data_IF_829735928382
#
_entry.id   IF_829735928382
#
_cell.length_a   1.000
_cell.length_b   1.000
_cell.length_c   1.000
_cell.angle_alpha   90.00
_cell.angle_beta   90.00
_cell.angle_gamma   90.00
#
_symmetry.space_group_name_H-M   'P 1'
#
loop_
_entity.id
_entity.type
_entity.pdbx_description
1 polymer ?
#
# COMPACT_ATOMS: atom_id res chain seq x y z
N UNK A 1 -8.36 25.82 -40.37
CA UNK A 1 -8.43 26.72 -39.44
C UNK A 1 -7.34 26.59 -38.60
N UNK A 2 -7.00 27.21 -37.93
CA UNK A 2 -5.57 27.78 -37.19
C UNK A 2 -4.89 27.16 -36.37
N UNK A 3 -3.51 26.88 -36.36
CA UNK A 3 -3.24 25.89 -35.13
C UNK A 3 -2.79 27.11 -34.08
N UNK A 4 -2.84 26.85 -32.92
CA UNK A 4 -1.96 27.51 -31.44
C UNK A 4 -1.52 26.47 -30.97
N UNK A 5 -0.34 26.96 -31.41
CA UNK A 5 0.77 26.63 -30.37
C UNK A 5 0.63 27.37 -29.17
N UNK A 6 0.53 26.12 -28.03
CA UNK A 6 0.52 26.65 -26.46
C UNK A 6 2.37 26.84 -26.48
N UNK A 7 2.97 27.56 -25.83
CA UNK A 7 3.91 27.72 -25.33
C UNK A 7 3.83 27.18 -24.09
N UNK A 8 5.12 26.48 -23.41
CA UNK A 8 5.06 25.91 -22.03
C UNK A 8 5.64 27.45 -21.35
N UNK A 9 5.84 27.99 -20.96
CA UNK A 9 6.69 29.19 -20.23
C UNK A 9 7.30 28.50 -19.07
N UNK A 10 8.25 27.63 -18.81
CA UNK A 10 9.07 27.74 -17.98
C UNK A 10 9.40 28.70 -17.07
N UNK A 11 8.68 28.33 -15.90
CA UNK A 11 8.79 29.45 -14.86
C UNK A 11 10.25 28.79 -13.93
N UNK A 12 11.76 29.56 -14.10
CA UNK A 12 12.58 28.55 -13.52
C UNK A 12 12.34 29.64 -12.08
N UNK A 13 11.72 28.67 -10.79
CA UNK A 13 12.09 29.77 -9.57
C UNK A 13 13.40 29.07 -8.77
N UNK A 14 14.24 30.02 -9.04
CA UNK A 14 15.47 29.82 -8.27
C UNK A 14 15.36 30.43 -6.75
N UNK A 15 14.97 29.34 -6.49
CA UNK A 15 14.76 29.31 -4.76
C UNK A 15 16.51 29.47 -4.34
N UNK A 16 17.03 30.25 -4.14
CA UNK A 16 18.12 30.31 -3.46
C UNK A 16 18.45 30.03 -2.00
N UNK A 17 19.58 29.01 -1.84
CA UNK A 17 19.01 28.39 -0.36
C UNK A 17 20.07 29.77 0.43
N UNK A 18 18.65 30.22 1.69
CA UNK A 18 19.19 31.25 2.30
C UNK A 18 20.44 30.51 3.74
N UNK A 19 21.92 30.69 3.18
CA UNK A 19 22.87 30.24 4.47
C UNK A 19 22.61 31.30 5.55
N UNK A 20 21.90 30.77 6.88
CA UNK A 20 21.47 31.58 7.86
C UNK A 20 23.16 31.35 8.77
N UNK A 21 24.10 31.73 8.49
CA UNK A 21 25.08 31.98 9.59
C UNK A 21 24.70 32.28 10.62
N UNK A 22 24.22 31.67 12.10
CA UNK A 22 24.53 32.47 13.10
C UNK A 22 25.53 32.53 14.00
N UNK A 23 25.44 34.12 13.70
CA UNK A 23 26.47 34.48 14.78
C UNK A 23 26.32 35.74 15.17
N UNK A 24 25.18 36.14 16.50
CA UNK A 24 24.89 37.30 17.15
C UNK A 24 24.27 37.12 18.19
N UNK A 25 24.21 37.41 19.55
CA UNK A 25 24.36 37.82 20.44
C UNK A 25 23.21 39.47 20.47
N UNK A 26 22.19 39.66 21.17
CA UNK A 26 21.95 40.77 21.04
C UNK A 26 19.96 40.73 21.73
N UNK A 27 19.97 41.26 22.57
CA UNK A 27 18.72 41.76 23.56
C UNK A 27 17.67 42.68 22.71
N UNK A 28 16.36 42.27 22.87
CA UNK A 28 15.24 42.94 23.16
C UNK A 28 14.67 43.96 21.90
N UNK A 29 13.70 43.30 21.14
CA UNK A 29 11.92 44.11 21.23
C UNK A 29 11.28 43.05 20.24
N UNK A 30 9.82 42.86 21.17
CA UNK A 30 8.76 42.45 20.17
C UNK A 30 8.66 42.11 18.98
N UNK A 31 8.73 40.71 18.45
CA UNK A 31 8.76 40.32 17.47
C UNK A 31 7.59 39.34 17.43
N UNK A 32 6.56 39.93 16.71
CA UNK A 32 5.26 39.21 16.90
C UNK A 32 5.58 37.85 15.80
N UNK A 33 5.81 36.60 16.68
CA UNK A 33 5.97 35.58 16.35
C UNK A 33 5.24 35.07 15.03
N UNK A 34 5.55 35.59 13.85
CA UNK A 34 5.05 34.79 12.82
C UNK A 34 5.30 33.03 12.60
N UNK A 35 4.28 32.45 13.05
CA UNK A 35 4.08 31.02 13.14
C UNK A 35 4.97 30.26 12.37
N UNK A 36 6.03 30.16 12.27
CA UNK A 36 6.90 29.51 11.10
C UNK A 36 6.44 28.26 10.89
N UNK A 37 5.66 27.86 9.78
CA UNK A 37 5.06 26.53 8.69
C UNK A 37 6.07 25.60 9.36
N UNK A 38 5.98 24.24 9.94
CA UNK A 38 7.18 22.90 10.28
C UNK A 38 6.80 22.33 9.25
N UNK A 39 8.07 22.71 8.66
CA UNK A 39 8.91 21.47 7.51
C UNK A 39 9.02 20.32 8.03
N UNK A 40 8.00 19.08 7.33
CA UNK A 40 8.69 17.93 8.15
C UNK A 40 9.29 17.06 6.98
N UNK A 41 10.41 16.11 7.39
CA UNK A 41 10.91 15.25 6.69
C UNK A 41 10.21 14.00 6.45
N UNK A 42 10.74 13.11 4.86
CA UNK A 42 9.99 11.86 5.27
C UNK A 42 10.56 10.60 6.59
N UNK A 43 11.66 11.35 6.42
CA UNK A 43 12.52 10.40 7.39
C UNK A 43 11.96 10.23 8.88
N UNK A 44 11.37 12.11 9.12
CA UNK A 44 11.06 11.99 10.28
C UNK A 44 9.59 11.49 10.30
N UNK A 45 8.73 11.96 9.63
CA UNK A 45 7.15 11.73 9.25
C UNK A 45 7.02 9.93 9.43
N UNK A 46 8.16 9.10 9.32
CA UNK A 46 7.63 7.70 9.00
C UNK A 46 8.65 6.89 9.81
N UNK A 47 9.54 7.53 10.83
CA UNK A 47 10.40 7.56 12.33
C UNK A 47 9.23 7.69 13.32
N UNK A 48 8.25 8.15 13.32
CA UNK A 48 7.01 8.61 14.37
C UNK A 48 5.85 7.80 14.56
N UNK A 49 5.25 7.41 15.56
CA UNK A 49 3.92 6.41 15.35
C UNK A 49 3.28 7.61 14.80
N UNK A 50 2.58 6.63 13.60
CA UNK A 50 1.63 7.41 12.80
C UNK A 50 0.70 6.73 12.13
N UNK A 51 -0.91 7.38 11.81
CA UNK A 51 -1.51 6.25 10.59
C UNK A 51 -1.76 6.97 9.47
N UNK A 52 -1.56 6.03 8.30
CA UNK A 52 -1.27 6.52 6.74
C UNK A 52 -2.11 6.31 6.24
N UNK A 53 -3.00 6.58 4.95
CA UNK A 53 -3.93 6.50 4.67
C UNK A 53 -3.64 6.20 3.02
N UNK A 54 -3.45 5.25 2.38
CA UNK A 54 -3.18 5.03 0.60
C UNK A 54 -4.11 5.17 -0.03
N UNK A 55 -4.31 6.14 -1.09
CA UNK A 55 -5.42 6.07 -2.13
C UNK A 55 -5.00 6.57 -3.44
N UNK A 56 -5.59 6.26 -4.14
CA UNK A 56 -5.05 6.37 -5.77
C UNK A 56 -5.48 7.82 -6.41
N UNK A 57 -6.41 8.57 -5.86
CA UNK A 57 -7.05 10.15 -6.97
C UNK A 57 -6.58 10.97 -5.67
N UNK A 58 -8.14 11.29 -5.23
CA UNK A 58 -7.97 12.72 -4.56
C UNK A 58 -8.57 12.76 -3.04
N UNK A 59 -7.70 13.02 -2.05
CA UNK A 59 -8.83 12.70 -1.02
C UNK A 59 -9.97 13.63 -0.93
N UNK A 60 -10.99 12.91 -0.94
CA UNK A 60 -12.01 13.43 -1.25
C UNK A 60 -13.28 12.54 -0.14
N UNK A 61 -14.59 12.96 0.29
CA UNK A 61 -15.37 12.30 1.30
C UNK A 61 -15.70 10.63 0.57
N UNK A 62 -15.58 10.84 -0.54
CA UNK A 62 -16.13 8.95 -1.18
C UNK A 62 -15.31 8.61 -1.72
N UNK A 63 -13.55 9.36 -1.79
CA UNK A 63 -12.49 8.61 -2.14
C UNK A 63 -12.04 7.51 -0.97
N UNK A 64 -11.74 6.25 -1.96
CA UNK A 64 -11.52 5.05 -1.20
C UNK A 64 -10.18 5.01 -0.38
N UNK A 65 -9.83 4.16 0.75
CA UNK A 65 -8.84 4.45 1.36
C UNK A 65 -8.68 2.96 0.72
N UNK A 66 -7.28 2.57 0.38
CA UNK A 66 -6.83 0.81 -0.64
C UNK A 66 -6.23 0.74 0.93
N UNK A 67 -5.16 0.84 1.42
CA UNK A 67 -4.55 0.66 2.47
C UNK A 67 -4.32 1.42 3.57
N UNK A 68 -3.85 0.95 4.72
CA UNK A 68 -3.65 1.76 5.84
C UNK A 68 -2.01 1.62 6.82
N UNK A 69 -1.21 2.18 6.39
CA UNK A 69 -0.14 2.23 6.80
C UNK A 69 0.05 2.65 8.28
N UNK A 70 0.40 1.79 9.65
CA UNK A 70 0.70 1.72 10.61
C UNK A 70 2.32 1.71 11.25
N UNK A 71 2.81 3.00 11.54
CA UNK A 71 4.07 2.99 11.55
C UNK A 71 4.63 2.97 13.33
N UNK A 72 5.36 2.77 13.50
CA UNK A 72 5.61 2.40 15.48
C UNK A 72 6.24 2.99 16.29
N UNK A 73 6.72 3.90 15.50
CA UNK A 73 8.05 5.21 16.04
C UNK A 73 9.28 4.60 15.97
N UNK A 74 9.38 3.15 15.71
CA UNK A 74 10.84 2.48 15.90
C UNK A 74 10.89 1.32 14.43
N UNK A 75 11.07 2.19 13.11
CA UNK A 75 11.21 1.47 12.25
C UNK A 75 10.71 0.96 11.20
N UNK A 76 9.33 0.29 11.96
CA UNK A 76 8.58 -0.51 11.25
C UNK A 76 7.33 0.08 10.89
N UNK A 77 6.74 -0.56 10.05
CA UNK A 77 5.08 -0.50 9.33
C UNK A 77 4.49 -1.50 8.52
N UNK A 78 3.14 -1.45 9.69
CA UNK A 78 2.49 -2.54 9.34
C UNK A 78 1.57 -2.29 8.29
N UNK A 79 1.01 -2.77 7.24
CA UNK A 79 0.07 -2.88 6.27
C UNK A 79 -1.46 -3.79 6.55
N UNK A 80 -2.26 -2.71 6.95
CA UNK A 80 -3.71 -3.45 6.33
C UNK A 80 -4.29 -2.98 5.13
N UNK A 81 -4.90 -3.70 4.40
CA UNK A 81 -5.14 -4.19 3.00
C UNK A 81 -7.01 -3.37 3.79
N UNK A 82 -7.55 -2.48 2.80
CA UNK A 82 -9.27 -2.39 3.56
C UNK A 82 -9.73 -1.82 2.54
N UNK A 83 -9.33 -2.48 0.90
CA UNK A 83 -9.97 -2.21 0.02
C UNK A 83 -10.30 -3.62 -0.84
N UNK A 84 -10.78 -3.99 -1.83
CA UNK A 84 -10.58 -5.07 -3.04
C UNK A 84 -11.86 -5.02 -3.51
N UNK A 85 -11.75 -4.46 -5.10
CA UNK A 85 -13.39 -3.75 -5.94
C UNK A 85 -14.56 -5.04 -6.15
N UNK A 86 -13.94 -5.80 -5.68
CA UNK A 86 -15.72 -7.26 -5.72
C UNK A 86 -16.12 -7.26 -4.67
N UNK A 87 -15.67 -6.60 -3.00
CA UNK A 87 -16.38 -7.35 -1.91
C UNK A 87 -16.87 -5.37 -1.47
N UNK A 88 -18.09 -5.82 -1.99
CA UNK A 88 -18.62 -4.27 -1.46
C UNK A 88 -18.45 -3.94 0.35
N UNK A 89 -18.19 -4.91 0.85
CA UNK A 89 -18.35 -4.57 2.50
C UNK A 89 -17.23 -4.37 2.75
N UNK A 90 -15.81 -4.21 2.04
CA UNK A 90 -14.53 -4.22 1.98
C UNK A 90 -14.00 -3.59 1.60
N UNK A 91 -14.86 -1.98 1.79
CA UNK A 91 -14.35 -0.39 1.07
C UNK A 91 -14.31 0.24 2.46
N UNK A 92 -14.13 1.20 2.68
CA UNK A 92 -13.95 2.60 3.41
C UNK A 92 -13.49 3.11 2.75
N UNK A 93 -13.41 4.42 3.07
CA UNK A 93 -13.74 5.78 2.41
C UNK A 93 -13.28 6.74 3.29
N UNK A 94 -12.51 8.13 3.19
CA UNK A 94 -12.42 8.73 4.09
C UNK A 94 -13.41 9.92 4.82
N UNK A 95 -14.53 9.58 4.20
CA UNK A 95 -16.02 9.97 5.24
C UNK A 95 -16.04 8.99 5.88
N UNK A 96 -15.65 7.84 6.13
CA UNK A 96 -16.16 6.76 7.18
C UNK A 96 -14.99 7.11 8.62
N UNK A 97 -13.77 7.66 8.19
CA UNK A 97 -12.85 8.07 9.39
C UNK A 97 -13.31 9.20 10.39
N UNK A 98 -14.63 10.15 10.14
CA UNK A 98 -15.03 10.86 10.62
C UNK A 98 -15.38 10.77 11.82
N UNK A 99 -14.46 11.17 13.11
CA UNK A 99 -15.32 10.96 14.56
C UNK A 99 -14.62 9.60 15.09
N UNK A 100 -13.48 9.01 14.41
CA UNK A 100 -12.78 7.76 14.54
C UNK A 100 -11.88 8.40 15.52
N UNK A 101 -11.38 7.41 16.75
CA UNK A 101 -9.71 7.58 17.58
C UNK A 101 -9.21 6.62 16.35
N UNK A 102 -7.33 7.38 16.48
CA UNK A 102 -6.29 6.01 16.18
C UNK A 102 -6.52 4.73 16.09
N UNK A 103 -7.09 4.55 17.87
CA UNK A 103 -7.26 2.89 17.32
C UNK A 103 -8.49 2.33 16.93
N UNK A 104 -9.63 3.11 17.18
CA UNK A 104 -10.71 2.67 16.10
C UNK A 104 -10.37 2.48 15.29
N UNK A 105 -9.99 3.69 13.92
CA UNK A 105 -9.29 3.20 13.01
C UNK A 105 -8.49 2.06 12.89
N UNK A 106 -7.24 2.00 13.40
CA UNK A 106 -6.47 0.78 13.05
C UNK A 106 -7.29 -0.50 13.58
N UNK A 107 -8.20 -0.96 14.60
CA UNK A 107 -9.41 -2.00 14.93
C UNK A 107 -10.83 -2.19 13.41
N UNK A 108 -10.98 -1.20 12.82
CA UNK A 108 -11.40 -0.75 12.09
C UNK A 108 -10.82 -1.28 10.06
N UNK A 109 -9.53 -1.28 10.30
CA UNK A 109 -8.57 -1.78 9.44
C UNK A 109 -8.21 -3.09 9.75
N UNK A 110 -7.69 -3.60 11.23
CA UNK A 110 -7.90 -5.06 10.90
C UNK A 110 -9.07 -5.99 11.03
N UNK A 111 -10.48 -5.38 10.84
CA UNK A 111 -12.24 -5.93 10.66
C UNK A 111 -11.23 -6.32 8.85
N UNK A 112 -11.23 -5.12 8.44
CA UNK A 112 -11.31 -5.56 7.10
C UNK A 112 -10.37 -6.11 6.38
N UNK A 113 -9.17 -5.94 7.20
CA UNK A 113 -8.05 -6.90 6.50
C UNK A 113 -8.26 -8.31 6.54
N UNK A 114 -9.34 -8.78 7.50
CA UNK A 114 -9.60 -10.26 8.12
C UNK A 114 -11.04 -10.48 7.03
N UNK A 115 -11.86 -9.47 6.83
CA UNK A 115 -13.02 -9.79 5.91
C UNK A 115 -12.22 -9.77 4.59
N UNK A 116 -11.47 -9.58 4.09
CA UNK A 116 -11.45 -9.42 3.17
C UNK A 116 -10.51 -10.82 2.28
N UNK A 117 -9.51 -11.45 3.59
CA UNK A 117 -8.81 -12.26 3.33
C UNK A 117 -10.39 -13.74 3.54
N UNK A 118 -11.14 -13.50 4.86
CA UNK A 118 -12.09 -14.45 4.82
C UNK A 118 -13.40 -15.14 3.26
N UNK A 119 -13.53 -13.47 2.50
CA UNK A 119 -14.45 -13.27 1.11
C UNK A 119 -13.19 -14.15 0.08
N UNK A 120 -11.78 -13.53 -0.13
CA UNK A 120 -10.93 -13.64 -1.03
C UNK A 120 -10.75 -15.74 -1.09
N UNK A 121 -10.85 -16.11 -0.02
CA UNK A 121 -10.90 -17.74 0.47
C UNK A 121 -11.93 -18.51 0.19
N UNK A 122 -12.97 -17.94 0.14
CA UNK A 122 -14.33 -18.45 -0.05
C UNK A 122 -14.50 -18.13 -1.50
N UNK A 123 -14.54 -16.67 -1.96
CA UNK A 123 -14.65 -16.91 -3.56
C UNK A 123 -13.68 -17.94 -4.07
N UNK A 124 -12.10 -18.09 -3.99
CA UNK A 124 -11.31 -19.02 -4.46
C UNK A 124 -11.53 -20.37 -4.91
N UNK A 125 -12.61 -21.16 -3.10
CA UNK A 125 -13.56 -22.36 -3.12
C UNK A 125 -14.29 -22.01 -3.74
N UNK A 126 -15.14 -21.40 -4.44
CA UNK A 126 -16.42 -21.33 -5.36
C UNK A 126 -15.58 -21.50 -6.67
N UNK A 127 -14.91 -20.66 -7.36
CA UNK A 127 -14.37 -20.55 -8.74
C UNK A 127 -14.20 -21.62 -8.77
N UNK A 128 -13.25 -22.83 -7.67
CA UNK A 128 -12.16 -23.35 -8.03
C UNK A 128 -13.49 -25.07 -7.82
N UNK A 129 -14.52 -25.25 -7.28
CA UNK A 129 -15.61 -25.99 -7.28
C UNK A 129 -15.58 -26.38 -8.97
N UNK A 130 -15.92 -25.39 -9.80
CA UNK A 130 -16.41 -25.47 -11.16
C UNK A 130 -14.79 -26.83 -11.59
N UNK A 131 -13.83 -26.09 -11.47
CA UNK A 131 -12.99 -27.13 -12.25
C UNK A 131 -12.59 -28.16 -11.47
N UNK A 132 -12.72 -28.57 -10.16
CA UNK A 132 -13.02 -30.19 -9.49
C UNK A 132 -14.38 -30.90 -10.24
N UNK A 133 -15.27 -30.04 -10.48
CA UNK A 133 -16.39 -30.82 -11.30
C UNK A 133 -16.27 -31.50 -12.63
N UNK A 134 -15.84 -30.60 -13.08
CA UNK A 134 -14.71 -30.97 -14.54
C UNK A 134 -14.02 -31.72 -14.90
N UNK A 135 -12.58 -31.72 -13.88
CA UNK A 135 -11.84 -32.72 -13.62
C UNK A 135 -12.47 -33.86 -13.10
N UNK A 136 -13.35 -34.06 -12.29
CA UNK A 136 -14.28 -35.44 -11.98
C UNK A 136 -14.58 -36.03 -13.16
N UNK A 137 -15.42 -35.20 -13.84
CA UNK A 137 -16.28 -35.52 -15.00
C UNK A 137 -15.00 -36.26 -15.93
N UNK A 138 -13.94 -35.58 -16.57
CA UNK A 138 -13.45 -36.38 -17.33
C UNK A 138 -12.12 -37.49 -16.37
N UNK A 139 -11.99 -37.44 -15.18
CA UNK A 139 -11.72 -38.91 -14.69
C UNK A 139 -12.71 -40.03 -15.23
N UNK A 140 -13.93 -39.45 -14.39
CA UNK A 140 -14.82 -40.36 -14.69
C UNK A 140 -15.37 -41.26 -15.56
N UNK A 141 -15.67 -40.24 -16.81
CA UNK A 141 -15.76 -40.72 -18.62
C UNK A 141 -14.59 -40.32 -19.00
N UNK A 142 -13.04 -40.60 -19.08
CA UNK A 142 -12.43 -40.79 -20.13
C UNK A 142 -12.73 -40.94 -21.58
N UNK A 143 -12.40 -39.64 -22.30
CA UNK A 143 -12.24 -39.89 -23.76
C UNK A 143 -11.34 -41.51 -23.91
N UNK A 144 -12.26 -42.50 -24.65
CA UNK A 144 -11.57 -43.69 -25.21
C UNK A 144 -10.58 -43.86 -25.78
N UNK A 145 -10.37 -42.61 -26.53
CA UNK A 145 -8.94 -42.16 -27.78
C UNK A 145 -7.80 -41.69 -26.72
N UNK A 146 -7.74 -41.25 -25.34
CA UNK A 146 -6.99 -40.38 -25.02
C UNK A 146 -6.15 -41.56 -24.38
N UNK A 147 -4.58 -41.05 -24.53
CA UNK A 147 -3.44 -41.46 -23.94
C UNK A 147 -3.41 -41.85 -22.44
N UNK A 148 -3.23 -43.26 -22.21
CA UNK A 148 -2.83 -43.70 -20.60
C UNK A 148 -2.48 -42.74 -19.49
N UNK A 149 -1.41 -41.57 -20.54
CA UNK A 149 -0.62 -40.47 -19.51
C UNK A 149 -1.32 -39.36 -19.36
N UNK A 150 -2.51 -38.91 -20.62
CA UNK A 150 -3.20 -37.75 -20.02
C UNK A 150 -4.68 -38.15 -18.96
N UNK A 151 -4.90 -39.29 -18.84
CA UNK A 151 -5.82 -39.56 -18.15
C UNK A 151 -4.87 -39.60 -16.53
N UNK A 152 -3.96 -40.13 -16.51
CA UNK A 152 -3.03 -40.22 -15.15
C UNK A 152 -2.66 -38.71 -15.21
N UNK A 153 -2.53 -37.87 -15.92
CA UNK A 153 -2.43 -36.05 -15.55
C UNK A 153 -3.89 -35.79 -15.18
N UNK A 154 -4.77 -35.93 -15.60
CA UNK A 154 -6.09 -35.20 -15.00
C UNK A 154 -6.72 -35.89 -13.71
N UNK A 155 -5.96 -36.81 -13.21
CA UNK A 155 -5.99 -37.71 -12.41
C UNK A 155 -5.47 -37.17 -10.98
N UNK A 156 -4.26 -36.79 -11.53
CA UNK A 156 -2.98 -35.76 -10.84
C UNK A 156 -3.58 -34.49 -10.56
N UNK A 157 -4.25 -34.03 -11.86
CA UNK A 157 -4.78 -32.60 -11.52
C UNK A 157 -5.95 -32.50 -10.47
N UNK A 158 -7.13 -33.95 -10.12
CA UNK A 158 -7.63 -33.58 -9.69
C UNK A 158 -7.46 -33.91 -8.35
N UNK A 159 -6.40 -34.84 -7.77
CA UNK A 159 -6.41 -34.98 -6.65
C UNK A 159 -5.49 -33.80 -5.61
N UNK A 160 -4.50 -32.81 -7.12
CA UNK A 160 -4.11 -31.50 -6.28
C UNK A 160 -5.14 -30.39 -6.52
N UNK A 161 -6.07 -30.58 -7.34
CA UNK A 161 -7.54 -29.25 -6.99
C UNK A 161 -8.42 -29.94 -5.85
N UNK A 162 -8.31 -30.64 -5.39
CA UNK A 162 -9.35 -31.75 -3.73
C UNK A 162 -8.49 -31.12 -2.25
N UNK A 163 -6.82 -31.14 -2.80
CA UNK A 163 -5.98 -30.90 -1.82
C UNK A 163 -5.96 -29.31 -1.55
N UNK A 164 -5.89 -28.61 -2.92
CA UNK A 164 -5.65 -27.02 -2.05
C UNK A 164 -6.92 -26.67 -1.95
N UNK A 165 -8.37 -27.53 -2.15
CA UNK A 165 -9.32 -27.07 -1.49
C UNK A 165 -9.57 -27.25 -0.22
N UNK A 166 -8.79 -28.08 0.33
CA UNK A 166 -8.54 -28.39 1.81
C UNK A 166 -7.77 -27.92 2.45
N UNK A 167 -6.74 -27.28 1.93
CA UNK A 167 -5.41 -26.50 2.18
C UNK A 167 -6.11 -24.87 2.26
N UNK A 168 -7.49 -24.34 1.84
CA UNK A 168 -7.84 -22.97 1.40
C UNK A 168 -9.24 -22.94 2.58
N UNK A 169 -9.98 -24.78 2.91
CA UNK A 169 -11.07 -24.61 3.90
C UNK A 169 -10.61 -24.53 5.16
N UNK A 170 -8.95 -24.75 5.48
CA UNK A 170 -8.04 -24.84 6.73
C UNK A 170 -7.38 -23.39 6.68
N UNK A 171 -7.40 -22.74 6.02
CA UNK A 171 -6.74 -21.35 6.30
C UNK A 171 -7.33 -20.77 7.31
N UNK A 172 -6.30 -20.02 7.97
CA UNK A 172 -6.84 -19.13 9.13
C UNK A 172 -6.18 -17.67 8.72
N UNK A 173 -7.22 -16.86 8.86
CA UNK A 173 -6.21 -15.77 9.00
C UNK A 173 -5.42 -14.91 9.98
N UNK A 174 -4.14 -14.62 9.56
CA UNK A 174 -3.21 -14.12 10.31
C UNK A 174 -3.29 -12.64 10.02
N UNK A 175 -3.26 -11.98 11.23
CA UNK A 175 -3.06 -10.57 11.31
C UNK A 175 -2.01 -9.54 11.04
N UNK A 176 -1.41 -8.68 9.91
CA UNK A 176 -0.41 -8.06 9.39
C UNK A 176 0.80 -7.88 10.57
N UNK A 177 1.82 -8.46 10.57
CA UNK A 177 3.12 -8.23 11.25
C UNK A 177 3.67 -6.83 10.95
N UNK A 178 4.04 -6.40 11.38
CA UNK A 178 5.08 -5.08 11.36
C UNK A 178 6.31 -5.66 10.79
N UNK A 179 7.00 -4.64 9.65
CA UNK A 179 8.12 -5.19 8.55
C UNK A 179 8.92 -3.87 8.90
N UNK A 180 10.40 -3.79 8.54
CA UNK A 180 11.41 -2.97 8.75
C UNK A 180 10.67 -2.29 7.30
N UNK A 181 10.66 -0.17 7.42
CA UNK A 181 10.80 0.29 6.06
C UNK A 181 12.40 1.04 6.14
N UNK A 182 12.60 1.32 4.51
CA UNK A 182 13.53 2.21 4.55
C UNK A 182 13.43 2.94 3.07
N UNK A 183 14.20 4.40 3.20
CA UNK A 183 13.83 5.24 2.53
C UNK A 183 14.67 5.56 1.25
N UNK A 184 14.70 5.47 0.12
CA UNK A 184 15.68 5.93 -0.89
C UNK A 184 15.16 7.09 -1.68
N UNK A 185 16.56 7.65 -1.89
CA UNK A 185 16.62 8.91 -2.70
C UNK A 185 17.21 9.11 -4.05
N UNK A 186 16.35 9.48 -5.05
CA UNK A 186 16.92 9.83 -6.55
C UNK A 186 17.55 11.51 -6.58
N UNK A 187 18.83 11.14 -7.07
CA UNK A 187 19.37 12.97 -6.93
C UNK A 187 19.08 13.23 -8.19
N UNK A 188 18.82 14.46 -8.11
CA UNK A 188 18.61 15.88 -9.53
C UNK A 188 19.63 15.58 -10.52
N UNK A 189 21.11 14.34 -10.23
CA UNK A 189 22.08 14.29 -11.08
C UNK A 189 23.02 15.35 -10.95
N UNK A 190 22.69 15.83 -9.70
CA UNK A 190 24.08 17.09 -9.12
C UNK A 190 24.81 16.41 -7.67
N UNK A 191 24.22 15.61 -7.19
CA UNK A 191 23.97 15.27 -6.05
C UNK A 191 24.14 15.73 -4.68
N UNK A 192 23.33 16.65 -5.27
CA UNK A 192 23.32 17.90 -3.75
C UNK A 192 21.80 18.06 -3.61
N UNK A 193 20.63 17.49 -4.55
CA UNK A 193 19.02 17.81 -3.85
C UNK A 193 18.48 16.55 -4.62
N UNK A 194 17.23 16.00 -4.00
CA UNK A 194 16.46 15.36 -4.18
C UNK A 194 15.47 15.39 -5.11
N UNK A 195 15.52 14.77 -6.29
CA UNK A 195 14.57 14.40 -7.24
C UNK A 195 13.34 13.73 -6.94
N UNK A 196 13.49 12.96 -6.48
CA UNK A 196 12.40 11.83 -5.71
C UNK A 196 13.02 11.25 -4.56
N UNK A 197 12.08 10.69 -4.01
CA UNK A 197 12.21 10.13 -2.27
C UNK A 197 11.36 8.74 -2.67
N UNK A 198 11.57 7.13 -2.27
CA UNK A 198 10.52 6.49 -2.14
C UNK A 198 10.39 5.63 -1.07
N UNK A 199 9.63 5.59 0.06
CA UNK A 199 9.24 4.61 0.87
C UNK A 199 8.99 3.30 0.35
N UNK A 200 9.51 2.23 1.14
CA UNK A 200 10.01 1.02 0.46
C UNK A 200 9.88 -0.16 2.19
N UNK A 201 9.23 -0.91 1.88
CA UNK A 201 8.94 -2.02 3.39
C UNK A 201 8.31 -3.18 2.44
N UNK A 202 8.56 -4.70 3.45
CA UNK A 202 7.96 -5.89 3.09
C UNK A 202 6.68 -5.70 3.67
N UNK A 203 5.47 -6.42 3.06
CA UNK A 203 3.91 -6.95 3.81
C UNK A 203 3.50 -7.93 3.80
N UNK A 204 2.74 -8.85 4.32
CA UNK A 204 2.12 -10.56 3.65
C UNK A 204 0.77 -9.60 3.29
N UNK A 205 0.49 -10.09 1.42
CA UNK A 205 -0.39 -10.04 1.01
C UNK A 205 -1.23 -10.95 1.16
N UNK A 206 -2.94 -11.04 1.31
CA UNK A 206 -3.71 -11.90 1.06
C UNK A 206 -4.04 -12.35 -0.56
N UNK A 207 -3.79 -11.29 -1.55
CA UNK A 207 -4.34 -11.09 -2.75
C UNK A 207 -3.71 -12.83 -3.56
N UNK A 208 -4.83 -13.27 -3.30
CA UNK A 208 -4.83 -14.73 -3.84
C UNK A 208 -4.57 -15.05 -5.54
N UNK A 209 -5.16 -13.85 -5.70
CA UNK A 209 -5.16 -13.49 -7.56
C UNK A 209 -3.48 -13.16 -7.78
N UNK A 210 -2.67 -12.81 -7.46
CA UNK A 210 -0.90 -13.01 -7.31
C UNK A 210 -0.56 -13.45 -7.25
N UNK A 211 -0.76 -14.50 -6.15
CA UNK A 211 -0.43 -15.95 -5.67
C UNK A 211 0.06 -16.13 -7.17
N UNK A 212 -1.02 -16.56 -8.30
CA UNK A 212 -1.04 -17.07 -9.59
C UNK A 212 -1.66 -18.36 -9.51
N UNK A 213 -1.33 -18.81 -8.12
CA UNK A 213 -2.30 -20.58 -7.48
C UNK A 213 -3.27 -20.47 -7.11
N UNK A 214 -4.75 -20.70 -8.36
CA UNK A 214 -5.76 -20.98 -8.69
C UNK A 214 -6.05 -22.80 -8.55
N UNK A 215 -6.95 -23.32 -8.12
CA UNK A 215 -8.00 -24.79 -8.64
C UNK A 215 -8.27 -24.43 -10.28
N UNK A 216 -7.06 -25.17 -11.08
CA UNK A 216 -7.54 -25.20 -12.32
C UNK A 216 -7.30 -26.34 -12.99
N UNK A 217 -7.31 -26.86 -14.31
CA UNK A 217 -7.35 -28.04 -14.64
C UNK A 217 -5.94 -28.69 -14.73
N UNK A 218 -4.69 -27.87 -14.86
CA UNK A 218 -3.28 -28.07 -14.60
C UNK A 218 -2.98 -28.23 -13.57
N UNK A 219 -3.40 -27.94 -12.37
CA UNK A 219 -2.80 -27.62 -11.20
C UNK A 219 -2.18 -28.83 -10.91
N UNK A 220 -0.85 -28.70 -10.54
CA UNK A 220 -0.13 -29.93 -10.01
C UNK A 220 0.50 -29.66 -7.90
N UNK A 221 0.33 -30.79 -7.56
CA UNK A 221 0.91 -31.14 -6.16
C UNK A 221 1.87 -30.53 -5.98
N UNK A 222 3.06 -30.35 -6.78
CA UNK A 222 3.83 -29.04 -6.36
C UNK A 222 3.46 -27.38 -6.37
N UNK A 223 2.56 -27.33 -7.38
CA UNK A 223 2.12 -25.83 -6.68
C UNK A 223 1.67 -25.83 -5.66
N UNK A 224 0.39 -27.03 -5.07
CA UNK A 224 -0.60 -27.02 -3.65
C UNK A 224 0.36 -26.77 -2.89
N UNK A 225 2.03 -28.03 -2.70
CA UNK A 225 2.55 -27.58 -1.68
C UNK A 225 3.28 -26.14 -1.37
N UNK A 226 3.45 -25.73 -2.76
CA UNK A 226 4.16 -24.13 -2.14
C UNK A 226 2.71 -23.09 -2.09
N UNK A 227 1.61 -23.57 -2.17
CA UNK A 227 0.58 -22.51 -1.76
C UNK A 227 0.80 -22.01 -0.71
N UNK A 228 0.52 -20.50 -0.23
CA UNK A 228 0.40 -19.84 1.17
C UNK A 228 -0.85 -18.86 0.55
N UNK A 229 -1.25 -18.69 2.38
CA UNK A 229 -2.31 -18.25 2.37
C UNK A 229 -2.37 -16.58 2.55
N UNK A 230 -1.25 -16.44 2.52
CA UNK A 230 -0.57 -14.72 2.51
C UNK A 230 0.73 -15.16 1.63
N UNK A 231 1.43 -14.08 0.61
CA UNK A 231 2.61 -14.40 0.34
C UNK A 231 3.48 -12.91 1.04
N UNK A 232 4.60 -12.93 0.74
CA UNK A 232 5.89 -11.29 1.32
C UNK A 232 5.92 -10.63 0.16
N UNK A 233 5.28 -9.72 0.24
CA UNK A 233 5.70 -8.74 -0.79
C UNK A 233 6.66 -7.69 -0.79
N UNK A 234 6.82 -7.14 -1.25
CA UNK A 234 7.71 -5.63 -1.38
C UNK A 234 7.33 -5.00 -2.01
N UNK A 235 6.95 -3.03 -1.21
CA UNK A 235 6.21 -2.23 -1.92
C UNK A 235 7.60 -1.31 -2.40
N UNK A 236 7.08 -0.50 -3.00
CA UNK A 236 7.94 0.77 -3.54
C UNK A 236 7.07 2.39 -3.36
N UNK A 237 6.86 2.91 -2.81
CA UNK A 237 6.14 4.14 -3.01
C UNK A 237 6.62 5.29 -3.37
N UNK A 238 6.69 5.84 -4.70
CA UNK A 238 7.24 7.41 -5.08
C UNK A 238 6.20 8.33 -4.25
N UNK A 239 7.09 8.91 -2.69
CA UNK A 239 6.87 9.69 -1.75
C UNK A 239 6.81 11.44 -2.51
N UNK A 240 5.77 11.67 -2.75
CA UNK A 240 6.20 13.21 -3.45
C UNK A 240 4.98 14.26 -2.73
N UNK A 241 6.20 14.98 -1.77
CA UNK A 241 5.00 16.45 -1.33
C UNK A 241 4.52 16.47 -1.45
N UNK A 242 3.17 16.88 -1.20
CA UNK A 242 1.76 18.08 -1.48
C UNK A 242 1.83 18.87 -1.25
N UNK A 243 1.82 20.02 -2.04
CA UNK A 243 1.54 21.31 -1.88
C UNK A 243 0.33 21.94 -1.50
N UNK A 244 -0.95 20.60 -1.87
CA UNK A 244 -2.42 21.25 -1.06
C UNK A 244 -2.39 20.55 0.20
N UNK A 245 -3.14 21.16 0.61
CA UNK A 245 -4.10 20.56 2.20
C UNK A 245 -6.10 19.98 1.86
N UNK A 246 -5.87 19.28 2.72
CA UNK A 246 -7.09 18.30 1.95
C UNK A 246 -8.05 18.63 3.02
N UNK A 247 -9.32 18.75 3.06
CA UNK A 247 -10.48 18.65 4.02
C UNK A 247 -11.66 17.79 3.72
N UNK A 248 -12.03 17.05 4.75
CA UNK A 248 -12.86 16.37 4.35
C UNK A 248 -13.89 16.39 5.91
N UNK A 249 -15.26 17.06 6.12
CA UNK A 249 -15.47 17.32 7.23
C UNK A 249 -14.86 18.30 8.18
N UNK A 250 -14.47 17.74 9.14
CA UNK A 250 -13.65 18.45 10.24
C UNK A 250 -12.29 18.37 9.86
N UNK A 251 -11.89 16.89 9.53
CA UNK A 251 -10.86 16.43 9.62
C UNK A 251 -9.75 17.06 8.15
N UNK A 252 -8.91 17.12 8.74
CA UNK A 252 -7.13 18.35 7.99
C UNK A 252 -6.35 16.65 7.58
N UNK A 253 -6.29 16.26 6.01
CA UNK A 253 -5.37 15.54 5.74
C UNK A 253 -3.98 16.48 4.95
N UNK A 254 -2.70 16.03 5.45
CA UNK A 254 -1.73 16.07 4.48
C UNK A 254 -0.75 15.20 4.68
N UNK A 255 0.67 15.28 3.89
CA UNK A 255 1.03 13.75 3.43
C UNK A 255 2.10 14.24 2.14
N UNK A 256 2.03 13.26 1.43
CA UNK A 256 2.84 12.59 0.24
C UNK A 256 1.58 12.19 -0.87
N UNK A 257 1.83 12.72 -1.94
CA UNK A 257 1.31 11.94 -3.12
C UNK A 257 0.95 10.38 -3.09
N UNK A 258 -0.76 10.25 -3.17
CA UNK A 258 -1.15 9.14 -2.42
C UNK A 258 -1.47 8.55 -1.18
N UNK A 259 -0.36 8.84 -0.44
CA UNK A 259 0.05 8.82 1.26
C UNK A 259 -0.25 9.78 1.91
N UNK A 260 -1.33 9.76 2.49
CA UNK A 260 -1.70 10.77 3.43
C UNK A 260 -1.92 10.90 4.82
N UNK A 261 -1.54 11.66 6.50
CA UNK A 261 -2.45 11.48 7.35
C UNK A 261 -3.29 12.30 7.55
N UNK A 262 -4.13 11.91 8.87
CA UNK A 262 -4.91 13.48 9.82
C UNK A 262 -3.99 14.22 10.50
N UNK A 263 -4.08 15.44 10.20
CA UNK A 263 -3.48 16.55 10.81
C UNK A 263 -4.02 17.52 11.80
N UNK A 264 -3.45 18.04 12.80
CA UNK A 264 -4.16 19.23 13.75
C UNK A 264 -4.29 20.55 12.63
N UNK A 265 -4.80 21.31 13.29
CA UNK A 265 -4.96 22.74 12.99
C UNK A 265 -4.12 23.13 12.00
N UNK A 266 -2.70 23.07 12.74
CA UNK A 266 -1.34 23.35 12.50
C UNK A 266 -0.84 22.11 11.07
N UNK A 267 -0.67 22.79 9.97
CA UNK A 267 -1.00 21.44 9.22
C UNK A 267 0.91 21.56 8.94
N UNK A 268 1.81 20.27 8.33
CA UNK A 268 2.91 20.22 8.50
C UNK A 268 3.51 20.46 6.84
N UNK A 269 4.50 21.36 7.09
CA UNK A 269 5.16 20.92 4.87
C UNK A 269 5.89 19.67 5.38
N UNK A 270 5.35 18.53 3.57
CA UNK A 270 6.22 17.96 4.05
C UNK A 270 7.27 18.47 3.20
N UNK A 271 8.67 17.61 2.93
CA UNK A 271 9.81 17.85 2.24
C UNK A 271 10.02 16.52 1.93
N UNK A 272 10.64 16.60 0.90
CA UNK A 272 11.98 15.08 0.62
C UNK A 272 12.98 15.89 1.85
N UNK A 273 13.65 14.23 1.90
CA UNK A 273 15.11 13.96 2.64
C UNK A 273 16.05 14.66 1.94
N UNK A 274 17.21 15.15 2.44
CA UNK A 274 18.28 15.57 1.35
C UNK A 274 19.50 14.14 1.47
N UNK A 275 20.23 14.54 0.31
CA UNK A 275 21.00 13.43 -0.06
C UNK A 275 21.75 12.87 1.30
N UNK A 276 22.34 13.90 2.15
CA UNK A 276 23.00 13.83 3.22
C UNK A 276 22.46 13.29 4.56
N UNK A 277 20.72 13.22 4.50
CA UNK A 277 20.29 12.49 5.37
C UNK A 277 20.76 11.32 6.05
N UNK A 278 21.02 10.98 7.50
CA UNK A 278 21.46 9.77 7.78
C UNK A 278 20.26 8.38 7.70
N UNK A 279 20.78 7.31 7.30
CA UNK A 279 20.22 6.32 7.38
C UNK A 279 19.29 6.22 5.88
N UNK A 280 18.81 6.85 5.06
CA UNK A 280 18.52 6.98 3.69
C UNK A 280 19.64 6.16 2.45
N UNK A 281 18.70 5.20 1.55
CA UNK A 281 19.45 5.19 0.81
C UNK A 281 19.58 5.77 -0.34
N UNK A 282 20.71 6.04 -0.84
CA UNK A 282 21.42 7.27 -2.04
C UNK A 282 21.88 6.95 -3.64
N UNK A 283 21.07 6.77 -4.59
CA UNK A 283 21.66 6.34 -5.97
C UNK A 283 23.24 6.67 -6.41
#
# INVERSE_FOLDING_TARGET
>A
MKRIISKILSLVIMTGLLVISFTACGKSKDATSAVEDRVVLASEAFNREGIWFGFEDYVTKDEEIKYILVFDGKGNVTRYKTFKPYIDQARITFADLNGLSDEEIIELAKELDKLIFEEEIKEKISDGTYWIEELSRFVNNPDPDSPPEDRERLQESLDAALALESKMKEAVYQEPEAYPFTLKIETDGTGNQTSKEFLKYSYLDSDLDASGRFITDDLTMDEVNQWEAKIEKEDELDISPRSENMTVYDMQFSGFIHLVEIVGDKQPIYSFDSPDTEGIEVD
#
